data_IF_709467382370
#
_entry.id   IF_709467382370
#
_cell.length_a   1.000
_cell.length_b   1.000
_cell.length_c   1.000
_cell.angle_alpha   90.00
_cell.angle_beta   90.00
_cell.angle_gamma   90.00
#
_symmetry.space_group_name_H-M   'P 1'
#
loop_
_entity.id
_entity.type
_entity.pdbx_description
1 polymer ?
#
# COMPACT_ATOMS: atom_id res chain seq x y z
N UNK A 1 10.54 -22.18 9.24
CA UNK A 1 9.55 -21.02 9.99
C UNK A 1 8.46 -21.46 10.50
N UNK A 2 7.27 -21.18 11.72
CA UNK A 2 6.53 -21.43 12.34
C UNK A 2 5.31 -21.20 11.57
N UNK A 3 4.13 -21.73 11.24
CA UNK A 3 2.90 -20.84 10.93
C UNK A 3 3.05 -20.03 10.90
N UNK A 4 2.71 -19.26 12.31
CA UNK A 4 2.47 -17.82 12.82
C UNK A 4 3.31 -16.91 12.15
N UNK A 5 4.99 -17.03 12.16
CA UNK A 5 5.73 -16.47 11.46
C UNK A 5 5.33 -16.37 10.16
N UNK A 6 5.02 -17.18 9.14
CA UNK A 6 4.60 -17.04 8.23
C UNK A 6 3.31 -16.41 7.61
N UNK A 7 2.06 -16.85 9.11
CA UNK A 7 0.97 -15.84 8.66
C UNK A 7 1.31 -14.22 8.85
N UNK A 8 2.15 -13.85 10.29
CA UNK A 8 2.47 -12.63 10.20
C UNK A 8 3.20 -11.59 9.08
N UNK A 9 3.60 -12.41 8.54
CA UNK A 9 4.92 -11.93 7.07
C UNK A 9 3.53 -12.13 5.84
N UNK A 10 2.70 -12.66 5.86
CA UNK A 10 1.81 -12.52 4.71
C UNK A 10 1.16 -11.12 5.03
N UNK A 11 0.76 -11.24 6.80
CA UNK A 11 -0.17 -9.73 7.08
C UNK A 11 0.45 -8.69 6.88
N UNK A 12 2.06 -8.54 6.88
CA UNK A 12 2.68 -7.27 6.76
C UNK A 12 2.70 -7.15 4.78
N UNK A 13 2.83 -8.03 4.28
CA UNK A 13 2.60 -8.02 2.80
C UNK A 13 1.20 -7.92 2.58
N UNK A 14 0.54 -8.21 2.80
CA UNK A 14 -0.94 -7.18 2.49
C UNK A 14 -1.37 -6.50 3.00
N UNK A 15 -1.05 -5.88 4.24
CA UNK A 15 -0.98 -4.71 4.97
C UNK A 15 -0.15 -3.62 4.18
N UNK A 16 0.98 -3.87 3.96
CA UNK A 16 2.07 -2.30 3.50
C UNK A 16 2.11 -2.92 1.82
N UNK A 17 2.65 -1.77 1.12
CA UNK A 17 1.75 -0.71 1.17
C UNK A 17 0.43 -0.51 1.12
N UNK A 18 -0.23 0.46 1.49
CA UNK A 18 -1.40 0.83 1.03
C UNK A 18 -2.09 2.42 1.43
N UNK A 19 -3.29 2.76 0.49
CA UNK A 19 -3.87 3.96 0.41
C UNK A 19 -5.09 3.01 0.68
N UNK A 20 -5.89 4.51 1.91
CA UNK A 20 -7.77 4.16 2.43
C UNK A 20 -7.77 5.12 2.70
N UNK A 21 -8.97 5.74 3.02
CA UNK A 21 -9.60 6.60 3.94
C UNK A 21 -10.85 6.08 4.87
N UNK A 22 -11.64 6.88 5.36
CA UNK A 22 -12.90 6.07 6.19
C UNK A 22 -13.85 7.56 6.20
N UNK A 23 -15.08 6.81 5.20
CA UNK A 23 -16.09 8.20 5.29
C UNK A 23 -16.70 7.97 7.00
N UNK A 24 -16.86 9.78 7.39
CA UNK A 24 -17.50 9.91 9.07
C UNK A 24 -18.98 9.10 8.96
N UNK A 25 -19.42 8.97 7.65
CA UNK A 25 -20.92 8.58 7.69
C UNK A 25 -21.30 6.64 7.65
N UNK A 26 -20.01 6.10 7.45
CA UNK A 26 -19.97 4.81 7.71
C UNK A 26 -19.86 4.14 8.87
N UNK A 27 -19.38 4.96 10.03
CA UNK A 27 -19.48 4.81 10.85
C UNK A 27 -20.59 4.60 12.07
N UNK A 28 -21.35 3.30 12.63
CA UNK A 28 -22.35 3.41 12.84
C UNK A 28 -22.04 4.05 14.25
N UNK A 29 -23.34 4.86 15.19
CA UNK A 29 -23.63 6.01 15.99
C UNK A 29 -23.49 5.09 17.16
N UNK A 30 -23.66 3.92 17.34
CA UNK A 30 -23.15 3.67 18.68
C UNK A 30 -21.69 3.53 19.02
N UNK A 31 -20.91 3.53 17.91
CA UNK A 31 -19.41 3.57 17.79
C UNK A 31 -18.83 4.74 18.46
N UNK A 32 -19.54 5.16 19.19
CA UNK A 32 -19.63 7.03 20.01
C UNK A 32 -17.84 7.00 20.51
N UNK A 33 -17.07 5.83 21.16
CA UNK A 33 -15.80 5.95 21.41
C UNK A 33 -15.01 5.94 19.87
N UNK A 34 -14.88 5.26 19.10
CA UNK A 34 -14.33 5.60 18.02
C UNK A 34 -14.49 6.23 17.18
N UNK A 35 -15.61 7.11 17.16
CA UNK A 35 -16.21 8.33 16.46
C UNK A 35 -15.51 9.59 17.35
N UNK A 36 -14.70 10.07 18.62
CA UNK A 36 -14.74 10.09 19.26
C UNK A 36 -13.23 10.45 19.01
N UNK A 37 -12.55 9.51 18.99
CA UNK A 37 -10.70 8.99 18.51
C UNK A 37 -10.17 9.34 17.07
N UNK A 38 -11.83 9.35 16.29
CA UNK A 38 -11.23 9.52 14.81
C UNK A 38 -11.40 10.90 14.54
N UNK A 39 -12.78 11.56 15.08
CA UNK A 39 -12.80 12.72 15.08
C UNK A 39 -11.43 13.83 15.90
N UNK A 40 -10.37 13.30 16.85
CA UNK A 40 -9.73 14.18 17.68
C UNK A 40 -8.28 14.12 16.41
N UNK A 41 -8.07 13.22 15.64
CA UNK A 41 -6.99 13.01 15.11
C UNK A 41 -7.26 13.38 13.50
N UNK A 42 -8.38 13.85 13.21
CA UNK A 42 -8.72 14.76 11.85
C UNK A 42 -8.88 13.11 10.84
N UNK A 43 -9.08 12.19 11.41
CA UNK A 43 -9.51 10.51 10.10
C UNK A 43 -10.40 11.13 9.39
N UNK A 44 -11.15 11.18 9.81
CA UNK A 44 -12.57 10.88 8.93
C UNK A 44 -12.21 12.07 7.78
N UNK A 45 -12.54 11.50 6.42
CA UNK A 45 -12.50 11.84 5.36
C UNK A 45 -11.25 12.37 4.62
N UNK A 46 -9.88 11.83 5.36
CA UNK A 46 -8.46 11.83 5.33
C UNK A 46 -8.28 11.04 4.23
N UNK A 47 -7.23 11.48 3.36
CA UNK A 47 -6.54 10.24 2.67
C UNK A 47 -5.26 10.17 3.20
N UNK A 48 -5.33 8.54 3.72
CA UNK A 48 -3.95 8.27 4.63
C UNK A 48 -3.51 7.10 3.45
N UNK A 49 -1.83 7.29 3.53
CA UNK A 49 -0.98 6.36 2.79
C UNK A 49 -0.22 5.53 3.59
N UNK A 50 0.06 4.16 3.68
CA UNK A 50 0.71 3.83 4.24
C UNK A 50 2.36 3.01 3.36
N UNK A 51 3.49 3.72 3.77
CA UNK A 51 4.99 3.10 3.30
C UNK A 51 4.83 1.69 3.22
N UNK A 52 5.84 1.35 2.69
CA UNK A 52 6.56 -0.35 2.93
C UNK A 52 6.98 0.01 4.16
N UNK A 53 7.74 0.87 5.20
CA UNK A 53 7.83 0.81 6.47
C UNK A 53 6.67 0.64 7.47
N UNK A 54 5.53 1.05 7.03
CA UNK A 54 4.60 0.87 7.93
C UNK A 54 4.23 2.54 8.15
N UNK A 55 4.80 3.32 7.73
CA UNK A 55 4.46 4.58 7.91
C UNK A 55 3.11 5.13 7.43
N UNK A 56 2.67 5.97 8.47
CA UNK A 56 1.06 6.33 7.67
C UNK A 56 1.57 7.96 7.44
N UNK A 57 1.19 8.53 6.50
CA UNK A 57 0.68 9.94 6.02
C UNK A 57 -0.11 10.16 5.44
N UNK A 58 -0.48 11.26 5.32
CA UNK A 58 -1.30 12.11 4.23
C UNK A 58 -0.77 12.63 3.15
N UNK A 59 -1.93 11.98 2.43
CA UNK A 59 -1.75 11.69 1.01
C UNK A 59 -1.88 13.75 0.33
N UNK A 60 -1.74 14.05 0.84
CA UNK A 60 -2.01 15.85 0.65
C UNK A 60 -0.72 16.39 0.41
N UNK A 61 0.07 15.92 1.19
CA UNK A 61 1.34 17.09 1.40
C UNK A 61 2.58 15.71 0.80
N UNK A 62 2.83 14.68 0.05
CA UNK A 62 3.85 13.89 -0.19
C UNK A 62 3.75 13.46 -1.75
N UNK A 63 4.96 13.66 -2.11
CA UNK A 63 5.21 13.28 -3.54
C UNK A 63 5.40 11.98 -4.21
N UNK A 64 6.06 11.48 -3.05
CA UNK A 64 6.50 9.64 -3.48
C UNK A 64 5.68 8.93 -3.07
N UNK A 65 4.74 8.81 -4.10
CA UNK A 65 3.93 7.72 -4.04
C UNK A 65 4.24 6.06 -4.74
N UNK A 66 5.17 6.42 -5.51
CA UNK A 66 6.12 5.23 -5.99
C UNK A 66 6.16 4.07 -5.35
N UNK A 67 6.43 4.62 -4.23
CA UNK A 67 6.50 3.31 -2.72
C UNK A 67 5.30 2.48 -2.60
N UNK A 68 3.82 3.10 -3.23
CA UNK A 68 2.73 2.11 -3.29
C UNK A 68 2.52 1.09 -4.12
N UNK A 69 3.61 1.42 -5.13
CA UNK A 69 3.86 0.62 -6.92
C UNK A 69 4.27 -1.09 -6.00
N UNK A 70 5.43 -1.18 -5.14
CA UNK A 70 5.82 -1.84 -4.32
C UNK A 70 4.85 -3.52 -3.93
N UNK A 71 3.12 -2.90 -3.80
CA UNK A 71 2.12 -3.99 -3.38
C UNK A 71 2.30 -5.50 -4.51
N UNK A 72 2.62 -4.97 -5.70
CA UNK A 72 2.09 -6.02 -6.21
C UNK A 72 3.80 -7.06 -6.16
N UNK A 73 4.85 -6.58 -5.75
CA UNK A 73 6.00 -7.45 -5.93
C UNK A 73 5.74 -8.07 -4.11
N UNK A 74 5.15 -7.47 -3.31
CA UNK A 74 4.69 -7.91 -1.67
C UNK A 74 3.57 -9.06 -2.11
N UNK A 75 2.62 -9.22 -2.67
CA UNK A 75 1.63 -10.00 -2.51
C UNK A 75 1.80 -11.48 -3.41
N UNK A 76 2.98 -11.04 -4.44
CA UNK A 76 3.70 -12.04 -5.31
C UNK A 76 4.75 -12.86 -4.52
N UNK A 77 5.43 -12.16 -3.91
CA UNK A 77 6.26 -13.09 -2.42
C UNK A 77 4.97 -13.71 -1.99
N UNK A 78 3.49 -13.36 -1.63
CA UNK A 78 2.87 -14.47 -0.48
C UNK A 78 2.50 -15.37 -1.11
N UNK A 79 2.38 -15.41 -2.89
CA UNK A 79 1.98 -16.42 -3.36
C UNK A 79 2.95 -17.36 -3.15
N UNK A 80 4.03 -17.12 -3.37
CA UNK A 80 5.42 -18.13 -3.42
C UNK A 80 5.74 -18.09 -2.10
N UNK A 81 5.41 -17.53 -1.21
CA UNK A 81 5.10 -18.27 0.30
C UNK A 81 4.41 -19.48 0.08
N UNK A 82 3.16 -19.03 0.06
CA UNK A 82 2.23 -19.91 0.15
C UNK A 82 2.37 -21.19 -0.49
N UNK A 83 3.05 -21.25 -1.91
CA UNK A 83 3.40 -22.74 -2.90
C UNK A 83 4.61 -23.37 -1.59
N UNK A 84 5.33 -22.84 -1.23
CA UNK A 84 6.45 -23.09 -0.53
C UNK A 84 6.22 -23.80 0.86
N UNK A 85 4.87 -22.81 1.47
CA UNK A 85 4.04 -23.57 2.68
C UNK A 85 3.54 -24.86 2.23
N UNK A 86 2.70 -25.16 0.80
CA UNK A 86 1.91 -26.14 0.37
C UNK A 86 3.10 -27.41 0.46
N UNK A 87 3.55 -27.31 0.07
CA UNK A 87 4.72 -28.74 0.07
C UNK A 87 5.35 -28.85 0.93
N UNK A 88 5.66 -28.29 2.26
CA UNK A 88 6.40 -28.43 3.20
C UNK A 88 5.52 -28.59 4.29
N UNK A 89 4.67 -28.17 4.58
CA UNK A 89 3.23 -28.21 5.27
C UNK A 89 2.71 -29.61 4.87
N UNK A 90 1.97 -30.07 6.53
CA UNK A 90 0.33 -31.12 6.49
C UNK A 90 -0.40 -30.45 5.79
N UNK A 91 -1.22 -31.18 4.96
CA UNK A 91 -2.30 -30.55 3.93
C UNK A 91 -3.53 -30.17 5.18
N UNK A 92 -3.56 -30.20 6.45
CA UNK A 92 -4.44 -30.02 7.41
C UNK A 92 -4.05 -28.32 8.00
N UNK A 93 -2.54 -28.43 8.20
CA UNK A 93 -1.57 -27.06 8.74
C UNK A 93 -2.11 -25.80 7.55
N UNK A 94 -1.77 -26.72 6.14
CA UNK A 94 -1.66 -25.84 5.44
C UNK A 94 -2.99 -24.89 4.87
N UNK A 95 -3.98 -25.97 5.25
CA UNK A 95 -5.79 -25.24 4.50
C UNK A 95 -6.22 -24.64 6.13
N UNK A 96 -5.28 -24.29 7.44
CA UNK A 96 -6.08 -23.97 8.51
C UNK A 96 -5.42 -22.56 7.83
N UNK A 97 -4.08 -22.32 7.60
CA UNK A 97 -3.14 -20.88 7.47
C UNK A 97 -3.69 -20.53 5.94
N UNK A 98 -4.41 -20.84 5.27
CA UNK A 98 -4.71 -20.60 3.67
C UNK A 98 -5.98 -20.17 4.06
N UNK A 99 -7.35 -20.72 4.71
CA UNK A 99 -8.10 -20.28 5.01
C UNK A 99 -8.95 -18.61 6.19
N UNK A 100 -7.00 -18.66 6.57
CA UNK A 100 -7.28 -17.46 7.60
C UNK A 100 -6.85 -16.42 6.96
N UNK A 101 -5.57 -16.77 5.88
CA UNK A 101 -5.07 -15.65 4.74
C UNK A 101 -6.41 -14.85 3.73
N UNK A 102 -7.43 -16.35 3.14
CA UNK A 102 -8.15 -16.19 2.37
C UNK A 102 -9.52 -15.28 2.72
N UNK A 103 -9.27 -15.14 4.22
CA UNK A 103 -10.54 -14.62 5.29
C UNK A 103 -9.81 -13.18 4.98
N UNK A 104 -8.92 -12.90 4.92
CA UNK A 104 -8.53 -11.25 4.94
C UNK A 104 -8.08 -10.95 3.81
N UNK A 105 -7.58 -11.49 2.45
CA UNK A 105 -7.77 -11.31 1.21
C UNK A 105 -8.92 -10.59 1.32
N UNK A 106 -10.06 -11.32 1.12
CA UNK A 106 -11.56 -10.92 0.74
C UNK A 106 -11.95 -10.44 1.50
N UNK A 107 -11.70 -9.69 2.79
CA UNK A 107 -11.73 -8.33 3.36
C UNK A 107 -11.44 -7.41 2.62
N UNK A 108 -10.35 -7.05 2.38
CA UNK A 108 -8.80 -6.18 2.00
C UNK A 108 -9.52 -5.86 -0.06
N UNK A 109 -10.02 -7.15 -0.55
CA UNK A 109 -10.12 -6.89 -2.11
C UNK A 109 -11.86 -6.34 -1.57
N UNK A 110 -12.58 -6.47 -0.70
CA UNK A 110 -13.69 -6.02 -0.61
C UNK A 110 -14.00 -4.12 -0.29
N UNK A 111 -12.87 -3.67 0.60
CA UNK A 111 -12.62 -2.78 1.20
C UNK A 111 -12.10 -2.04 -0.01
N UNK A 112 -11.18 -2.01 -0.96
CA UNK A 112 -10.42 -1.76 -1.80
C UNK A 112 -11.26 -1.50 -2.93
N UNK A 113 -12.40 -2.45 -3.22
CA UNK A 113 -13.64 -2.45 -4.21
C UNK A 113 -14.45 -1.21 -3.60
N UNK A 114 -14.95 -0.96 -2.68
CA UNK A 114 -15.68 0.17 -2.27
C UNK A 114 -14.69 1.40 -2.46
N UNK A 115 -13.92 1.84 -1.31
CA UNK A 115 -13.19 2.45 -1.38
C UNK A 115 -12.62 3.46 -3.06
N UNK A 116 -12.42 2.16 -3.90
CA UNK A 116 -12.02 2.95 -5.54
C UNK A 116 -12.88 3.19 -6.07
N UNK A 117 -14.26 2.85 -5.77
CA UNK A 117 -15.89 2.88 -6.76
C UNK A 117 -16.77 4.31 -6.03
N UNK A 118 -15.97 4.19 -4.46
CA UNK A 118 -16.84 5.45 -4.14
C UNK A 118 -15.83 7.14 -3.83
N UNK A 119 -13.83 6.70 -3.87
CA UNK A 119 -13.59 7.82 -3.67
C UNK A 119 -14.07 9.43 -4.40
N UNK A 120 -14.67 9.59 -5.36
CA UNK A 120 -14.83 10.97 -6.06
C UNK A 120 -16.36 11.34 -5.23
N UNK A 121 -17.01 10.16 -5.28
CA UNK A 121 -18.14 11.13 -4.19
C UNK A 121 -18.14 11.01 -2.63
N UNK A 122 -17.23 10.45 -1.98
CA UNK A 122 -16.60 10.39 -0.46
C UNK A 122 -15.40 11.40 -0.03
N UNK A 123 -14.97 12.10 -1.12
CA UNK A 123 -13.93 12.97 -1.48
C UNK A 123 -13.98 14.27 -2.06
N UNK A 124 -13.90 15.30 -1.36
CA UNK A 124 -14.45 16.04 -2.28
C UNK A 124 -13.10 17.10 -2.83
N UNK A 125 -13.02 17.46 -4.13
CA UNK A 125 -11.96 18.11 -4.97
C UNK A 125 -10.54 16.78 -4.61
N UNK A 126 -10.90 15.65 -4.79
CA UNK A 126 -9.84 14.30 -5.03
C UNK A 126 -8.73 14.27 -6.19
N UNK A 127 -8.03 15.24 -6.09
CA UNK A 127 -6.71 14.73 -7.41
C UNK A 127 -6.89 13.59 -8.08
N UNK A 128 -6.82 13.64 -9.54
CA UNK A 128 -6.94 12.60 -10.34
C UNK A 128 -6.27 11.41 -10.28
N UNK A 129 -4.91 11.47 -9.69
CA UNK A 129 -3.35 11.05 -9.41
C UNK A 129 -4.09 10.12 -8.48
N UNK A 130 -4.74 10.82 -7.44
CA UNK A 130 -4.81 10.42 -6.50
C UNK A 130 -5.96 9.23 -6.21
N UNK A 131 -7.05 9.16 -7.20
CA UNK A 131 -8.17 8.13 -8.15
C UNK A 131 -7.06 7.22 -8.61
N UNK A 132 -6.49 7.51 -9.36
CA UNK A 132 -5.83 6.58 -10.36
C UNK A 132 -5.13 5.27 -8.98
N UNK A 133 -4.63 6.14 -7.67
CA UNK A 133 -3.80 5.25 -7.15
C UNK A 133 -5.08 4.25 -6.16
N UNK A 134 -6.12 4.20 -6.11
CA UNK A 134 -7.34 3.57 -5.43
C UNK A 134 -7.97 2.79 -6.37
N UNK A 135 -7.87 3.05 -7.46
CA UNK A 135 -8.15 1.99 -8.68
C UNK A 135 -7.13 1.02 -9.28
N UNK A 136 -5.69 1.00 -9.01
CA UNK A 136 -4.66 0.34 -8.87
C UNK A 136 -4.37 -0.61 -8.09
N UNK A 137 -4.45 -0.08 -6.22
CA UNK A 137 -5.11 -0.87 -5.59
C UNK A 137 -5.85 -1.98 -5.62
N UNK A 138 -7.43 -1.87 -6.20
CA UNK A 138 -8.13 -2.35 -6.59
C UNK A 138 -7.70 -3.40 -7.36
N UNK A 139 -7.57 -2.92 -8.63
CA UNK A 139 -6.81 -4.06 -9.48
C UNK A 139 -5.73 -4.98 -8.77
N UNK A 140 -5.06 -4.60 -8.09
CA UNK A 140 -4.03 -5.25 -7.79
C UNK A 140 -4.10 -6.46 -6.98
N UNK A 141 -4.98 -5.89 -5.55
CA UNK A 141 -5.88 -7.03 -4.84
C UNK A 141 -6.33 -7.84 -5.78
N UNK A 142 -7.46 -7.30 -6.49
CA UNK A 142 -8.42 -8.71 -7.20
C UNK A 142 -7.36 -9.73 -8.25
N UNK A 143 -6.14 -9.07 -8.66
CA UNK A 143 -5.53 -9.92 -9.25
C UNK A 143 -4.87 -10.58 -8.49
N UNK A 144 -4.66 -10.47 -7.23
CA UNK A 144 -4.04 -11.45 -6.14
C UNK A 144 -4.98 -12.37 -6.34
N UNK A 145 -5.80 -11.99 -5.76
CA UNK A 145 -7.25 -12.70 -5.33
C UNK A 145 -7.61 -13.98 -6.60
N UNK A 146 -7.27 -13.19 -7.76
CA UNK A 146 -7.34 -14.07 -8.71
C UNK A 146 -6.45 -15.55 -8.41
N UNK A 147 -5.27 -14.83 -8.08
CA UNK A 147 -4.43 -15.94 -8.50
C UNK A 147 -4.34 -16.98 -7.47
N UNK A 148 -4.56 -16.29 -6.39
CA UNK A 148 -4.87 -17.04 -5.08
C UNK A 148 -5.81 -18.51 -5.34
N UNK A 149 -6.69 -18.55 -6.19
CA UNK A 149 -8.00 -19.28 -6.50
C UNK A 149 -7.64 -20.10 -7.68
N UNK A 150 -7.23 -19.57 -8.64
CA UNK A 150 -5.82 -20.47 -9.34
C UNK A 150 -5.39 -21.58 -8.86
N UNK A 151 -4.20 -20.95 -8.16
CA UNK A 151 -3.17 -21.96 -7.07
C UNK A 151 -3.82 -23.03 -6.48
N UNK A 152 -4.59 -22.42 -5.80
CA UNK A 152 -5.30 -23.22 -4.34
C UNK A 152 -6.85 -23.63 -4.45
N UNK A 153 -7.54 -23.14 -5.63
CA UNK A 153 -8.59 -23.45 -5.61
C UNK A 153 -9.38 -24.14 -4.46
N UNK A 154 -9.88 -23.28 -3.34
CA UNK A 154 -10.71 -23.34 -2.02
C UNK A 154 -12.25 -23.39 -2.74
N UNK A 155 -12.95 -24.75 -2.58
CA UNK A 155 -14.40 -24.37 -3.04
C UNK A 155 -15.03 -23.86 -1.89
N UNK A 156 -14.48 -23.74 -0.85
CA UNK A 156 -14.97 -22.93 1.11
C UNK A 156 -15.39 -21.38 0.65
N UNK A 157 -16.64 -21.00 -0.15
CA UNK A 157 -17.42 -19.78 0.23
C UNK A 157 -17.20 -19.70 1.94
N UNK A 158 -16.17 -18.96 2.17
CA UNK A 158 -16.32 -18.19 3.76
C UNK A 158 -16.82 -17.20 3.28
N UNK A 159 -18.31 -16.33 3.92
CA UNK A 159 -19.01 -15.46 3.85
C UNK A 159 -18.57 -14.43 4.71
N UNK A 160 -18.24 -13.30 4.74
CA UNK A 160 -17.53 -12.14 5.36
C UNK A 160 -18.78 -11.56 5.47
N UNK A 161 -19.85 -11.12 6.91
CA UNK A 161 -20.60 -10.13 6.90
C UNK A 161 -19.99 -8.92 7.41
N UNK A 162 -20.06 -8.07 6.97
CA UNK A 162 -20.01 -6.67 7.15
C UNK A 162 -19.61 -6.53 8.58
N UNK A 163 -20.50 -6.95 9.52
CA UNK A 163 -21.27 -6.63 10.82
C UNK A 163 -19.95 -7.87 11.57
N UNK A 164 -19.88 -8.50 10.67
CA UNK A 164 -18.84 -9.39 11.76
C UNK A 164 -17.12 -8.83 11.58
N UNK A 165 -17.02 -8.03 10.86
CA UNK A 165 -15.55 -7.66 10.77
C UNK A 165 -15.59 -6.22 11.26
N UNK A 166 -16.93 -5.70 11.55
CA UNK A 166 -16.79 -4.39 12.47
C UNK A 166 -16.78 -5.18 13.97
N UNK A 167 -17.72 -6.02 14.33
CA UNK A 167 -17.61 -6.54 15.79
C UNK A 167 -16.08 -7.27 16.23
N UNK A 168 -15.35 -7.48 15.06
CA UNK A 168 -13.73 -8.56 15.04
C UNK A 168 -12.86 -7.28 14.62
N UNK A 169 -13.09 -5.87 14.71
CA UNK A 169 -12.20 -4.49 14.25
C UNK A 169 -10.62 -5.18 14.75
N UNK A 170 -10.56 -5.47 15.67
CA UNK A 170 -9.34 -5.34 16.60
C UNK A 170 -8.54 -6.68 15.90
N UNK A 171 -9.38 -7.98 15.63
CA UNK A 171 -9.12 -9.06 14.49
C UNK A 171 -8.48 -9.22 13.45
N UNK A 172 -8.87 -8.35 12.52
CA UNK A 172 -8.82 -8.34 11.07
C UNK A 172 -8.18 -7.11 10.67
N UNK A 173 -7.78 -6.06 12.34
CA UNK A 173 -7.00 -4.48 11.94
C UNK A 173 -6.12 -4.59 13.06
N UNK A 174 -5.35 -5.52 13.60
CA UNK A 174 -4.56 -5.99 14.97
C UNK A 174 -3.60 -4.60 14.67
N UNK A 175 -3.06 -3.59 13.57
CA UNK A 175 -2.35 -2.82 13.03
C UNK A 175 -2.66 -1.75 13.46
N UNK A 176 -3.85 -1.47 14.09
CA UNK A 176 -4.82 -0.35 14.12
C UNK A 176 -4.18 0.37 15.11
N UNK A 177 -3.80 -0.32 16.15
CA UNK A 177 -3.28 0.86 17.64
C UNK A 177 -1.89 1.89 16.80
N UNK A 178 -1.45 1.84 15.91
CA UNK A 178 -0.44 1.84 15.38
C UNK A 178 -0.67 3.38 14.20
N UNK A 179 -1.87 3.57 14.51
CA UNK A 179 -2.40 4.78 13.77
C UNK A 179 -2.05 6.15 14.47
N UNK A 180 -1.00 6.39 15.33
CA UNK A 180 -0.27 7.52 14.99
C UNK A 180 -0.23 8.13 13.83
N UNK A 181 -1.02 9.27 13.10
CA UNK A 181 -0.47 10.04 11.98
C UNK A 181 0.55 11.11 13.01
N UNK A 182 1.92 10.40 12.27
CA UNK A 182 3.29 11.48 12.85
C UNK A 182 3.00 12.93 12.29
N UNK A 183 2.77 13.32 13.22
CA UNK A 183 3.06 14.93 12.90
C UNK A 183 5.01 15.17 11.73
N UNK A 184 5.15 15.73 10.91
CA UNK A 184 6.27 15.85 10.59
C UNK A 184 7.64 16.03 11.20
N UNK A 185 7.39 16.75 12.57
CA UNK A 185 8.67 17.17 13.39
C UNK A 185 9.39 15.66 13.74
N UNK A 186 8.90 14.74 13.98
CA UNK A 186 9.39 13.75 13.91
C UNK A 186 10.25 12.82 12.79
N UNK A 187 9.77 13.24 11.52
CA UNK A 187 10.36 12.16 10.32
C UNK A 187 11.84 12.99 10.06
N UNK A 188 11.85 14.48 10.18
CA UNK A 188 13.13 15.34 10.00
C UNK A 188 14.25 14.85 10.88
N UNK A 189 13.96 13.99 11.92
CA UNK A 189 15.21 13.70 12.73
C UNK A 189 16.00 11.75 11.91
N UNK A 190 15.38 11.56 11.27
CA UNK A 190 16.29 10.24 10.86
C UNK A 190 17.18 10.75 9.63
N UNK A 191 18.15 10.51 10.21
CA UNK A 191 19.61 10.47 9.21
C UNK A 191 19.57 10.82 8.32
N UNK A 192 19.43 11.96 7.50
CA UNK A 192 20.24 12.32 6.18
C UNK A 192 21.70 11.96 5.87
N UNK A 193 21.32 10.94 5.05
CA UNK A 193 22.61 10.22 4.71
C UNK A 193 23.40 11.36 3.80
N UNK A 194 24.32 11.93 4.18
CA UNK A 194 25.10 13.16 3.28
C UNK A 194 25.74 12.48 2.24
N UNK A 195 25.22 11.91 1.49
CA UNK A 195 25.43 11.46 -0.40
C UNK A 195 25.82 12.55 -0.58
N UNK A 196 27.84 12.60 -0.37
CA UNK A 196 28.04 14.06 -1.15
C UNK A 196 28.38 13.79 -3.00
N UNK A 197 27.11 14.08 -3.18
CA UNK A 197 27.32 13.64 -4.89
C UNK A 197 28.00 15.35 -5.20
N UNK A 198 28.93 14.78 -5.41
CA UNK A 198 30.11 16.19 -6.43
C UNK A 198 30.00 15.80 -7.97
N UNK A 199 28.50 16.24 -8.06
CA UNK A 199 28.64 16.49 -9.88
C UNK A 199 28.85 17.65 -10.03
N UNK A 200 30.34 17.56 -11.04
CA UNK A 200 30.96 19.01 -11.46
C UNK A 200 29.93 19.19 -12.29
N UNK A 201 29.24 20.29 -12.36
CA UNK A 201 28.69 21.08 -13.28
C UNK A 201 29.90 20.92 -14.08
N UNK A 202 29.35 20.48 -15.51
CA UNK A 202 30.57 20.74 -16.90
C UNK A 202 30.47 22.05 -17.35
N UNK A 203 30.89 23.03 -17.86
CA UNK A 203 31.20 23.91 -18.10
C UNK A 203 30.18 24.30 -19.07
N UNK A 204 29.75 25.11 -19.63
CA UNK A 204 28.98 25.79 -20.34
C UNK A 204 30.10 25.90 -21.77
N UNK A 205 30.16 25.56 -22.89
CA UNK A 205 30.88 25.82 -23.65
C UNK A 205 30.40 27.20 -24.36
N UNK A 206 31.32 27.87 -24.86
CA UNK A 206 31.21 29.23 -25.63
C UNK A 206 30.39 28.84 -27.13
N UNK A 207 29.29 29.79 -27.70
CA UNK A 207 29.13 29.27 -28.87
C UNK A 207 30.71 29.05 -29.96
N UNK A 208 31.39 29.71 -29.40
CA UNK A 208 32.57 30.13 -30.27
C UNK A 208 33.43 28.29 -29.94
N UNK A 209 33.35 27.98 -29.35
CA UNK A 209 33.98 26.08 -28.43
C UNK A 209 33.01 25.51 -29.35
N UNK A 210 31.59 26.06 -29.59
CA UNK A 210 30.63 25.06 -29.80
C UNK A 210 30.92 25.35 -31.74
N UNK A 211 31.15 25.95 -32.39
CA UNK A 211 31.13 26.52 -33.91
C UNK A 211 32.57 25.60 -34.28
N UNK A 212 33.65 25.38 -34.06
CA UNK A 212 34.89 25.19 -33.86
C UNK A 212 34.59 23.59 -33.57
N UNK A 213 33.85 23.24 -33.07
CA UNK A 213 33.43 21.77 -32.16
C UNK A 213 33.06 20.92 -33.52
N UNK A 214 31.63 21.86 -33.79
CA UNK A 214 30.51 21.61 -34.98
C UNK A 214 31.29 21.23 -36.67
N UNK A 215 32.16 22.60 -36.92
CA UNK A 215 33.21 22.66 -38.33
C UNK A 215 33.92 21.45 -38.12
N UNK A 216 35.37 20.84 -37.10
CA UNK A 216 35.88 19.83 -36.57
C UNK A 216 35.20 18.87 -36.78
N UNK A 217 34.31 18.26 -36.30
CA UNK A 217 33.79 17.02 -35.91
C UNK A 217 32.54 16.89 -37.17
N UNK A 218 31.67 17.82 -37.52
CA UNK A 218 30.79 17.38 -38.73
C UNK A 218 30.78 17.58 -40.02
N UNK A 219 31.84 18.77 -40.21
CA UNK A 219 32.35 19.02 -41.92
C UNK A 219 33.73 18.67 -42.14
N UNK A 220 34.66 18.44 -40.90
CA UNK A 220 36.03 17.98 -41.01
C UNK A 220 36.62 18.91 -41.79
N UNK A 221 36.31 20.21 -41.39
CA UNK A 221 37.39 21.49 -41.84
C UNK A 221 37.99 22.17 -40.39
N UNK A 222 39.43 21.99 -41.11
CA UNK A 222 40.64 22.52 -39.33
C UNK A 222 40.68 24.06 -39.57
#
# INVERSE_FOLDING_TARGET
MKSEDLYESLLGNLYMPMVFYVPEHIIPDDMKKIKAEFKENNFFNTIIAIDENGYNFELKKKKNVGVLFSKINNLQRNTMKLLDAKEIMSPRQFEFLYNRYLVLIRFYVRISNWMGDNIISEIEGVKEWIVRLFVNQKIILNDHMNDLNKYFASNKTIEISSEKVIKNFDEFFPQFDSFKIKNEKEIDKEEVIKVKSKRKKRKIITDEEAELFLLKSVFNID
#
